data_IF_388862522257
#
_entry.id   IF_388862522257
#
_cell.length_a   1.000
_cell.length_b   1.000
_cell.length_c   1.000
_cell.angle_alpha   90.00
_cell.angle_beta   90.00
_cell.angle_gamma   90.00
#
_symmetry.space_group_name_H-M   'P 1'
#
loop_
_entity.id
_entity.type
_entity.pdbx_description
1 polymer ?
#
# COMPACT_ATOMS: atom_id res chain seq x y z
N UNK A 1 20.84 105.81 -9.27
CA UNK A 1 20.31 105.34 -8.11
C UNK A 1 19.51 104.08 -8.90
N UNK A 2 19.13 103.47 -10.05
CA UNK A 2 18.01 102.85 -10.65
C UNK A 2 18.43 100.84 -11.03
N UNK A 3 19.81 100.97 -10.63
CA UNK A 3 20.39 99.57 -11.19
C UNK A 3 20.33 98.60 -9.79
N UNK A 4 20.38 99.05 -8.37
CA UNK A 4 20.07 97.74 -7.27
C UNK A 4 18.89 97.00 -7.32
N UNK A 5 17.69 98.05 -7.41
CA UNK A 5 16.34 97.36 -7.47
C UNK A 5 16.07 96.40 -8.35
N UNK A 6 16.61 96.39 -9.94
CA UNK A 6 16.63 95.43 -10.67
C UNK A 6 17.23 94.28 -10.82
N UNK A 7 18.51 94.48 -9.80
CA UNK A 7 19.10 93.14 -9.48
C UNK A 7 18.27 92.29 -8.28
N UNK A 8 18.34 93.15 -7.32
CA UNK A 8 17.28 92.52 -6.26
C UNK A 8 16.04 91.54 -7.03
N UNK A 9 15.18 92.29 -7.88
CA UNK A 9 14.25 91.03 -8.26
C UNK A 9 14.38 89.71 -9.12
N UNK A 10 15.17 90.28 -10.22
CA UNK A 10 15.97 88.67 -10.93
C UNK A 10 16.90 87.87 -10.17
N UNK A 11 17.20 88.52 -8.81
CA UNK A 11 17.82 87.69 -7.58
C UNK A 11 16.42 86.49 -7.14
N UNK A 12 15.28 87.12 -6.56
CA UNK A 12 14.28 86.44 -5.99
C UNK A 12 13.05 85.81 -7.02
N UNK A 13 13.51 86.13 -8.30
CA UNK A 13 12.72 85.35 -9.42
C UNK A 13 13.73 84.08 -9.87
N UNK A 14 14.97 84.12 -9.74
CA UNK A 14 15.98 82.95 -9.96
C UNK A 14 16.19 81.95 -8.51
N UNK A 15 15.69 82.34 -7.35
CA UNK A 15 15.19 81.78 -6.15
C UNK A 15 14.01 81.34 -6.09
N UNK A 16 13.09 81.59 -6.59
CA UNK A 16 12.19 80.75 -6.53
C UNK A 16 11.45 80.31 -7.65
N UNK A 17 12.69 80.23 -9.01
CA UNK A 17 12.56 78.99 -10.01
C UNK A 17 13.50 77.77 -9.59
N UNK A 18 14.25 78.08 -8.85
CA UNK A 18 15.60 77.09 -8.16
C UNK A 18 14.36 76.53 -6.87
N UNK A 19 13.42 76.93 -6.57
CA UNK A 19 12.64 76.23 -4.90
C UNK A 19 11.51 75.66 -5.78
N UNK A 20 10.72 76.24 -6.72
CA UNK A 20 10.26 75.63 -7.47
C UNK A 20 10.71 74.21 -8.22
N UNK A 21 11.95 74.08 -8.58
CA UNK A 21 12.60 73.16 -9.37
C UNK A 21 13.03 71.85 -8.29
N UNK A 22 13.40 72.72 -7.34
CA UNK A 22 13.51 71.78 -5.68
C UNK A 22 12.42 70.86 -5.40
N UNK A 23 11.11 71.43 -5.36
CA UNK A 23 10.81 71.44 -4.83
C UNK A 23 9.48 69.66 -5.84
N UNK A 24 9.84 69.61 -6.88
CA UNK A 24 9.15 69.52 -8.13
C UNK A 24 10.16 67.72 -8.53
N UNK A 25 11.39 68.13 -8.66
CA UNK A 25 12.22 67.03 -8.15
C UNK A 25 12.35 66.10 -7.05
N UNK A 26 11.81 66.82 -5.58
CA UNK A 26 11.82 66.28 -4.60
C UNK A 26 10.04 65.28 -5.12
N UNK A 27 9.30 65.87 -5.43
CA UNK A 27 7.78 64.82 -5.77
C UNK A 27 8.19 64.20 -6.07
N UNK A 28 9.03 64.06 -7.72
CA UNK A 28 9.38 63.29 -8.74
C UNK A 28 10.39 61.82 -7.68
N UNK A 29 10.90 61.94 -7.19
CA UNK A 29 11.66 61.29 -6.46
C UNK A 29 10.86 60.75 -5.24
N UNK A 30 10.28 61.43 -5.07
CA UNK A 30 9.10 60.62 -3.84
C UNK A 30 8.13 59.72 -4.76
N UNK A 31 7.56 60.30 -5.55
CA UNK A 31 6.77 58.95 -6.29
C UNK A 31 7.48 58.18 -6.57
N UNK A 32 8.92 58.20 -7.46
CA UNK A 32 9.55 56.62 -7.63
C UNK A 32 9.23 56.00 -6.54
N UNK A 33 10.01 56.34 -5.40
CA UNK A 33 10.16 55.32 -4.15
C UNK A 33 9.17 54.76 -3.63
N UNK A 34 7.77 55.26 -4.14
CA UNK A 34 6.32 54.77 -4.02
C UNK A 34 6.14 53.54 -5.14
N UNK A 35 6.87 53.45 -6.04
CA UNK A 35 6.52 53.10 -7.13
C UNK A 35 6.99 51.64 -6.77
N UNK A 36 8.63 52.04 -6.20
CA UNK A 36 9.37 51.05 -5.94
C UNK A 36 8.58 50.05 -4.96
N UNK A 37 8.20 50.47 -4.05
CA UNK A 37 7.64 50.15 -2.86
C UNK A 37 6.10 49.27 -3.19
N UNK A 38 5.50 49.53 -3.89
CA UNK A 38 4.81 48.84 -4.70
C UNK A 38 4.62 47.97 -5.14
N UNK A 39 5.56 47.87 -6.29
CA UNK A 39 6.09 46.85 -6.61
C UNK A 39 6.49 45.87 -6.32
N UNK A 40 7.40 46.05 -5.22
CA UNK A 40 8.30 45.24 -3.79
C UNK A 40 7.13 44.54 -3.05
N UNK A 41 5.89 45.19 -2.91
CA UNK A 41 5.26 44.30 -2.02
C UNK A 41 4.07 43.62 -2.83
N UNK A 42 4.16 43.63 -4.48
CA UNK A 42 3.37 43.31 -5.24
C UNK A 42 3.94 41.99 -5.65
N UNK A 43 5.06 41.84 -5.87
CA UNK A 43 6.28 40.74 -5.33
C UNK A 43 6.05 39.86 -4.33
N UNK A 44 6.27 40.37 -3.12
CA UNK A 44 6.17 40.14 -2.08
C UNK A 44 4.70 38.95 -2.14
N UNK A 45 3.57 39.56 -2.12
CA UNK A 45 2.37 39.01 -2.22
C UNK A 45 1.99 37.45 -3.43
N UNK A 46 2.89 38.03 -4.58
CA UNK A 46 2.85 36.78 -5.55
C UNK A 46 3.80 35.62 -4.76
N UNK A 47 5.01 36.27 -4.14
CA UNK A 47 5.84 35.23 -3.63
C UNK A 47 5.27 33.95 -2.29
N UNK A 48 4.50 34.86 -1.74
CA UNK A 48 3.65 34.48 -0.26
C UNK A 48 2.59 33.65 -1.05
N UNK A 49 1.87 34.15 -1.86
CA UNK A 49 0.73 33.41 -2.73
C UNK A 49 1.19 32.07 -3.03
N UNK A 50 1.87 32.10 -4.10
CA UNK A 50 3.17 31.03 -4.40
C UNK A 50 2.86 29.86 -3.21
N UNK A 51 4.02 30.37 -2.38
CA UNK A 51 4.28 29.35 -1.62
C UNK A 51 2.94 28.50 -0.90
N UNK A 52 2.09 29.55 -0.26
CA UNK A 52 1.04 29.26 0.06
C UNK A 52 0.68 28.08 -0.81
N UNK A 53 0.24 28.31 -2.20
CA UNK A 53 -0.76 27.36 -3.16
C UNK A 53 0.24 26.31 -3.00
N UNK A 54 1.80 26.05 -3.11
CA UNK A 54 2.48 24.88 -3.12
C UNK A 54 2.22 24.10 -1.61
N UNK A 55 2.04 24.40 -0.32
CA UNK A 55 1.86 24.00 0.84
C UNK A 55 0.51 23.74 0.86
N UNK A 56 -0.86 24.19 -0.25
CA UNK A 56 -2.49 23.71 -0.17
C UNK A 56 -1.88 22.50 -0.99
N UNK A 57 -1.35 22.33 -2.32
CA UNK A 57 -1.42 21.46 -3.11
C UNK A 57 -0.22 20.32 -2.40
N UNK A 58 0.44 20.53 -1.69
CA UNK A 58 1.46 19.39 -0.74
C UNK A 58 0.14 19.23 0.57
N UNK A 59 -0.43 19.87 0.99
CA UNK A 59 -1.01 18.85 2.54
C UNK A 59 -2.59 18.80 1.76
N UNK A 60 -2.92 19.26 0.14
CA UNK A 60 -4.40 17.99 -0.07
C UNK A 60 -3.82 17.17 -0.80
N UNK A 61 -3.27 16.82 -1.70
CA UNK A 61 -2.15 15.82 -1.90
C UNK A 61 -2.30 14.35 -1.16
N UNK A 62 -1.54 15.14 0.26
CA UNK A 62 -1.59 14.39 1.83
C UNK A 62 -2.77 14.34 2.37
N UNK A 63 -4.21 14.95 2.37
CA UNK A 63 -5.72 14.82 2.61
C UNK A 63 -6.49 14.02 1.76
N UNK A 64 -5.88 14.36 0.71
CA UNK A 64 -7.02 13.56 -0.51
C UNK A 64 -6.79 12.35 -0.62
N UNK A 65 -5.86 11.28 -0.02
CA UNK A 65 -5.79 10.28 0.52
C UNK A 65 -5.91 10.06 1.84
N UNK A 66 -6.93 10.24 2.50
CA UNK A 66 -8.03 10.23 3.32
C UNK A 66 -8.53 8.67 3.32
N UNK A 67 -7.75 7.51 3.66
CA UNK A 67 -7.75 6.54 3.31
C UNK A 67 -9.15 5.71 3.66
N UNK A 68 -9.39 5.40 2.48
CA UNK A 68 -10.55 4.60 2.35
C UNK A 68 -10.26 3.11 2.63
N UNK A 69 -9.79 3.15 4.12
CA UNK A 69 -8.77 1.43 4.74
C UNK A 69 -10.04 1.67 5.43
N UNK A 70 -10.19 -0.20 5.08
CA UNK A 70 -11.16 -0.99 6.16
C UNK A 70 -10.09 -0.72 7.21
N UNK A 71 -10.91 -0.96 8.22
CA UNK A 71 -10.57 -1.31 9.30
C UNK A 71 -9.92 -2.64 9.58
N UNK A 72 -8.56 -2.96 10.13
CA UNK A 72 -8.17 -4.12 10.73
C UNK A 72 -7.52 -3.71 11.75
N UNK A 73 -7.38 -4.95 12.79
CA UNK A 73 -6.53 -5.00 13.88
C UNK A 73 -5.58 -4.79 14.09
N UNK A 74 -4.66 -5.17 12.78
CA UNK A 74 -3.10 -5.36 13.09
C UNK A 74 -3.13 -3.71 12.22
N UNK A 75 -3.80 -2.51 12.30
CA UNK A 75 -3.24 -1.13 11.34
C UNK A 75 -1.94 -0.93 11.30
N UNK A 76 -1.94 -0.59 13.09
CA UNK A 76 -0.85 -0.21 13.87
C UNK A 76 0.79 -0.68 13.89
N UNK A 77 0.55 -2.21 13.55
CA UNK A 77 1.97 -2.91 13.17
C UNK A 77 2.07 -2.93 12.02
N UNK A 78 1.47 -3.07 11.22
CA UNK A 78 1.57 -2.58 9.33
C UNK A 78 2.77 -1.92 9.69
N UNK A 79 4.19 -2.87 9.07
CA UNK A 79 5.30 -2.08 8.28
C UNK A 79 5.54 -2.65 6.86
N UNK A 80 6.30 -1.85 6.01
CA UNK A 80 6.92 -2.25 4.73
C UNK A 80 8.21 -2.16 4.85
N UNK A 81 8.64 -3.36 4.18
CA UNK A 81 10.28 -3.32 4.17
C UNK A 81 10.22 -3.81 2.70
N UNK A 82 11.52 -3.30 2.13
CA UNK A 82 11.93 -4.49 0.79
C UNK A 82 12.13 -5.40 1.06
N UNK A 83 11.91 -6.52 0.25
CA UNK A 83 12.34 -8.08 -0.12
C UNK A 83 12.64 -8.23 -1.13
N UNK A 84 13.51 -9.27 -1.41
CA UNK A 84 14.54 -10.15 -2.18
C UNK A 84 13.85 -11.02 -2.58
N UNK A 85 12.52 -11.22 -4.07
CA UNK A 85 12.32 -12.18 -3.88
C UNK A 85 12.89 -12.91 -5.13
N UNK A 86 13.11 -14.68 -4.51
CA UNK A 86 13.91 -15.71 -5.24
C UNK A 86 12.96 -15.74 -7.10
N UNK A 87 13.75 -15.67 -7.88
CA UNK A 87 13.33 -15.67 -9.06
C UNK A 87 13.03 -16.84 -9.47
N UNK A 88 12.14 -17.29 -9.65
CA UNK A 88 11.48 -18.56 -9.53
C UNK A 88 11.34 -19.61 -10.67
N UNK A 89 11.42 -18.39 -12.16
CA UNK A 89 11.64 -18.84 -13.46
C UNK A 89 13.08 -19.49 -13.84
N UNK A 90 13.73 -19.20 -12.74
CA UNK A 90 15.16 -19.42 -12.81
C UNK A 90 16.33 -20.37 -12.07
N UNK A 91 15.11 -20.44 -10.47
CA UNK A 91 16.12 -21.07 -9.28
C UNK A 91 14.70 -21.82 -8.72
N UNK A 92 15.45 -23.00 -8.78
CA UNK A 92 13.96 -23.92 -8.03
C UNK A 92 14.34 -23.36 -6.48
N UNK A 93 12.70 -23.71 -5.89
CA UNK A 93 12.74 -23.20 -4.56
C UNK A 93 12.25 -23.97 -3.38
N UNK A 94 12.33 -24.38 -2.47
CA UNK A 94 11.76 -25.14 -1.35
C UNK A 94 10.40 -25.10 -1.05
N UNK A 95 9.42 -24.44 -2.02
CA UNK A 95 8.44 -24.34 -1.95
C UNK A 95 7.61 -24.77 -3.40
N UNK A 96 8.65 -25.66 -4.11
CA UNK A 96 8.22 -26.58 -5.50
C UNK A 96 8.47 -27.48 -5.35
N UNK A 97 7.10 -28.20 -6.20
CA UNK A 97 7.93 -29.74 -6.73
C UNK A 97 9.69 -30.47 -6.84
N UNK A 98 9.58 -31.44 -6.05
CA UNK A 98 11.08 -32.16 -6.02
C UNK A 98 11.37 -32.22 -7.72
N UNK A 99 12.53 -31.68 -8.67
CA UNK A 99 13.14 -31.87 -9.48
C UNK A 99 13.29 -33.14 -9.94
N UNK A 100 13.54 -34.23 -9.02
CA UNK A 100 13.80 -35.21 -9.31
C UNK A 100 12.82 -36.40 -9.93
N UNK A 101 11.73 -36.17 -9.17
CA UNK A 101 10.39 -36.77 -8.88
C UNK A 101 9.42 -36.15 -9.71
N UNK A 102 9.09 -34.55 -10.12
CA UNK A 102 8.63 -33.62 -11.09
C UNK A 102 6.95 -33.65 -9.81
N UNK A 103 7.33 -34.66 -8.53
CA UNK A 103 6.45 -33.96 -7.72
C UNK A 103 6.35 -33.46 -6.14
N UNK A 104 5.43 -32.83 -5.71
CA UNK A 104 5.72 -32.30 -4.11
C UNK A 104 5.88 -33.63 -3.16
N UNK A 105 6.88 -33.68 -2.31
CA UNK A 105 6.71 -34.23 -0.74
C UNK A 105 6.29 -33.71 0.26
N UNK A 106 6.41 -34.59 1.25
CA UNK A 106 5.97 -34.58 2.42
C UNK A 106 6.87 -32.80 3.24
N UNK A 107 8.22 -32.52 2.94
CA UNK A 107 8.89 -31.55 3.20
C UNK A 107 8.40 -30.44 2.51
N UNK A 108 8.17 -30.33 1.25
CA UNK A 108 7.22 -29.42 0.38
C UNK A 108 5.59 -29.27 1.04
N UNK A 109 4.82 -30.41 1.56
CA UNK A 109 3.67 -30.17 2.22
C UNK A 109 3.83 -29.19 3.57
N UNK A 110 4.88 -29.51 4.36
CA UNK A 110 5.08 -29.35 5.81
C UNK A 110 5.23 -27.48 5.55
N UNK A 111 6.28 -27.45 4.52
CA UNK A 111 6.51 -26.07 4.21
C UNK A 111 5.32 -24.84 3.68
N UNK A 112 4.60 -25.71 2.79
CA UNK A 112 3.08 -24.72 2.83
C UNK A 112 2.03 -24.83 3.90
N UNK A 113 2.63 -25.69 4.62
CA UNK A 113 1.05 -25.95 5.60
C UNK A 113 1.77 -24.59 6.90
N UNK A 114 3.46 -24.50 6.73
CA UNK A 114 3.60 -23.55 8.00
C UNK A 114 3.17 -22.31 8.11
N UNK A 115 2.95 -21.90 6.73
CA UNK A 115 2.62 -20.57 6.40
C UNK A 115 1.53 -20.19 6.67
N UNK A 116 0.68 -20.84 7.32
CA UNK A 116 -1.10 -20.48 7.54
C UNK A 116 -1.25 -21.60 9.12
N UNK A 117 -1.01 -22.72 9.18
CA UNK A 117 -1.84 -24.04 9.89
C UNK A 117 -1.87 -22.53 11.50
N UNK A 118 -0.91 -22.64 12.42
CA UNK A 118 -0.33 -21.79 13.40
C UNK A 118 -1.36 -20.48 13.63
N UNK A 119 -1.65 -19.82 12.51
CA UNK A 119 -2.33 -18.21 12.21
C UNK A 119 -3.81 -18.84 11.51
N UNK A 120 -4.33 -19.35 11.51
CA UNK A 120 -5.55 -20.00 11.10
C UNK A 120 -6.85 -19.28 12.16
N UNK A 121 -6.83 -18.88 13.28
CA UNK A 121 -7.32 -19.16 14.22
C UNK A 121 -6.79 -17.83 15.30
N UNK A 122 -7.29 -16.39 14.86
CA UNK A 122 -7.04 -15.81 15.94
C UNK A 122 -8.12 -15.13 16.62
N UNK A 123 -7.87 -14.52 18.08
CA UNK A 123 -8.54 -13.97 18.96
C UNK A 123 -8.65 -12.68 18.96
N UNK A 124 -9.03 -11.83 19.38
CA UNK A 124 -9.42 -10.61 19.80
C UNK A 124 -10.24 -9.90 20.62
N UNK A 125 -9.85 -9.11 21.42
CA UNK A 125 -10.59 -8.34 22.37
C UNK A 125 -12.24 -7.72 21.92
N UNK A 126 -13.17 -7.42 22.49
CA UNK A 126 -14.19 -7.11 22.27
C UNK A 126 -14.41 -6.22 21.54
N UNK A 127 -13.41 -4.86 22.31
CA UNK A 127 -13.15 -3.76 21.45
C UNK A 127 -12.50 -3.18 20.37
N UNK A 128 -12.04 -4.37 19.62
CA UNK A 128 -11.94 -4.39 18.49
C UNK A 128 -12.57 -5.25 17.38
N UNK A 129 -12.99 -6.14 18.11
CA UNK A 129 -14.24 -6.78 17.38
C UNK A 129 -15.37 -5.85 16.82
N UNK A 130 -15.72 -5.03 17.82
CA UNK A 130 -16.73 -3.82 17.67
C UNK A 130 -16.76 -3.04 16.58
N UNK A 131 -15.13 -2.89 16.18
CA UNK A 131 -15.02 -1.51 15.03
C UNK A 131 -14.67 -2.55 13.37
N UNK A 132 -14.89 -4.02 13.61
CA UNK A 132 -14.90 -4.96 12.13
C UNK A 132 -16.44 -3.64 11.38
N UNK A 133 -16.31 -4.20 9.95
CA UNK A 133 -17.42 -3.73 9.27
C UNK A 133 -18.28 -4.66 9.24
N UNK A 134 -17.81 -6.27 9.63
CA UNK A 134 -18.35 -7.36 9.83
C UNK A 134 -18.41 -8.11 11.25
N UNK A 135 -19.74 -7.97 11.77
CA UNK A 135 -19.39 -8.81 12.99
C UNK A 135 -19.04 -10.03 12.82
N UNK A 136 -17.98 -10.50 13.59
CA UNK A 136 -17.66 -12.37 14.06
C UNK A 136 -18.40 -12.41 15.09
N UNK A 137 -17.94 -14.09 15.58
CA UNK A 137 -17.93 -15.23 16.03
C UNK A 137 -17.40 -14.79 17.99
N UNK A 138 -17.89 -15.01 18.76
CA UNK A 138 -17.02 -15.24 20.54
C UNK A 138 -16.01 -17.09 19.83
N UNK A 139 -14.73 -16.84 20.93
CA UNK A 139 -14.05 -18.12 20.99
C UNK A 139 -15.13 -18.85 21.53
N UNK A 140 -15.60 -20.53 21.17
CA UNK A 140 -16.33 -20.98 22.00
C UNK A 140 -16.41 -21.63 23.10
N UNK A 141 -15.03 -21.73 23.41
CA UNK A 141 -14.01 -21.59 24.89
C UNK A 141 -13.74 -20.28 25.68
N UNK A 142 -13.92 -19.58 25.14
CA UNK A 142 -14.02 -17.86 25.48
C UNK A 142 -14.77 -16.70 24.98
N UNK A 143 -15.83 -17.07 25.64
CA UNK A 143 -16.87 -15.77 25.14
C UNK A 143 -16.57 -14.21 25.60
N UNK A 144 -15.04 -14.17 26.07
CA UNK A 144 -14.82 -12.47 26.47
C UNK A 144 -13.54 -12.80 24.71
N UNK A 145 -13.53 -13.46 24.21
CA UNK A 145 -12.62 -13.45 22.99
C UNK A 145 -13.43 -13.53 21.37
N UNK A 146 -13.09 -12.96 20.65
CA UNK A 146 -13.77 -13.10 19.44
C UNK A 146 -12.96 -13.05 18.15
N UNK A 147 -13.10 -14.43 17.22
CA UNK A 147 -13.04 -14.97 16.54
C UNK A 147 -12.73 -13.97 14.99
N UNK A 148 -11.00 -14.40 14.49
CA UNK A 148 -11.22 -13.61 13.26
C UNK A 148 -9.94 -14.48 12.60
N UNK A 149 -9.42 -14.09 11.18
CA UNK A 149 -8.70 -14.89 10.59
C UNK A 149 -8.03 -13.69 9.78
N UNK A 150 -6.42 -13.25 9.45
CA UNK A 150 -6.40 -12.49 8.83
C UNK A 150 -6.50 -13.01 7.36
N UNK A 151 -6.86 -12.20 6.79
CA UNK A 151 -6.73 -12.58 5.25
C UNK A 151 -5.96 -13.34 4.62
N UNK A 152 -4.73 -12.71 4.55
CA UNK A 152 -3.47 -13.35 4.10
C UNK A 152 -3.13 -14.98 4.31
N UNK A 153 -3.33 -15.16 5.81
CA UNK A 153 -3.57 -17.09 5.97
C UNK A 153 -4.43 -17.49 4.80
N UNK A 154 -5.80 -17.23 4.72
CA UNK A 154 -6.92 -17.70 3.84
C UNK A 154 -6.62 -17.71 2.69
N UNK A 155 -6.15 -16.49 2.15
CA UNK A 155 -5.28 -16.83 0.99
C UNK A 155 -4.13 -17.83 0.61
N UNK A 156 -2.93 -17.91 1.60
CA UNK A 156 -2.34 -18.99 1.78
C UNK A 156 -3.06 -20.56 1.98
N UNK A 157 -3.92 -20.58 2.48
CA UNK A 157 -4.58 -21.97 2.49
C UNK A 157 -4.94 -22.18 0.95
N UNK A 158 -5.73 -20.94 0.43
CA UNK A 158 -6.44 -21.05 -0.38
C UNK A 158 -5.27 -21.59 -1.31
N UNK A 159 -4.08 -20.91 -1.90
CA UNK A 159 -3.47 -21.30 -3.02
C UNK A 159 -2.74 -22.65 -2.46
N UNK A 160 -2.24 -23.05 -1.38
CA UNK A 160 -2.20 -24.19 -1.13
C UNK A 160 -2.87 -25.77 -1.45
N UNK A 161 -4.45 -25.20 -1.28
CA UNK A 161 -5.47 -26.03 -1.84
C UNK A 161 -5.56 -25.87 -3.24
N UNK A 162 -5.35 -24.89 -4.13
CA UNK A 162 -5.29 -25.34 -5.70
C UNK A 162 -3.63 -25.58 -5.79
N UNK A 163 -2.44 -25.24 -4.89
CA UNK A 163 -1.48 -26.36 -5.30
C UNK A 163 -1.42 -27.92 -5.46
N UNK A 164 -1.92 -28.31 -4.48
CA UNK A 164 -2.50 -29.87 -4.34
C UNK A 164 -3.75 -30.33 -5.29
N UNK A 165 -4.34 -29.18 -5.88
CA UNK A 165 -4.99 -29.90 -7.03
C UNK A 165 -4.60 -30.36 -8.28
N UNK A 166 -3.30 -28.99 -8.18
CA UNK A 166 -2.67 -29.60 -9.51
C UNK A 166 -1.82 -31.30 -9.54
N UNK A 167 -1.65 -31.69 -8.46
CA UNK A 167 -1.20 -33.20 -8.43
C UNK A 167 -1.40 -34.10 -7.54
N UNK A 168 -3.15 -33.69 -7.91
CA UNK A 168 -4.17 -35.03 -6.92
C UNK A 168 -4.30 -36.82 -7.73
N UNK A 169 -3.58 -36.37 -8.82
CA UNK A 169 -3.26 -38.02 -9.64
C UNK A 169 -2.09 -38.30 -9.69
N UNK A 170 -1.25 -37.90 -8.67
CA UNK A 170 0.09 -38.23 -8.52
C UNK A 170 0.22 -38.49 -7.31
N UNK A 171 -0.05 -37.91 -6.50
CA UNK A 171 0.10 -37.56 -4.66
C UNK A 171 -1.45 -38.58 -4.35
N UNK A 172 -1.17 -39.73 -3.96
CA UNK A 172 -2.46 -40.01 -3.17
C UNK A 172 -2.99 -39.27 -1.86
N UNK A 173 -2.23 -38.98 -1.20
CA UNK A 173 -2.60 -38.62 0.22
C UNK A 173 -3.76 -36.96 -0.13
N UNK A 174 -3.23 -36.30 -1.34
CA UNK A 174 -4.37 -35.00 -1.51
C UNK A 174 -5.76 -35.49 -1.95
N UNK A 175 -5.82 -37.08 -2.04
CA UNK A 175 -7.33 -37.58 -2.18
C UNK A 175 -8.28 -37.53 -1.40
N UNK A 176 -7.79 -37.21 0.20
CA UNK A 176 -8.39 -37.52 1.25
C UNK A 176 -9.37 -36.29 1.31
N UNK A 177 -10.15 -36.59 2.73
CA UNK A 177 -11.48 -36.21 2.77
C UNK A 177 -11.78 -34.32 2.34
N UNK A 178 -10.98 -34.03 2.79
CA UNK A 178 -10.56 -32.36 2.35
C UNK A 178 -10.74 -31.89 1.09
N UNK A 179 -10.57 -32.78 -0.07
CA UNK A 179 -10.73 -32.87 -1.58
C UNK A 179 -12.19 -33.20 -2.39
N UNK A 180 -12.60 -34.34 -1.58
CA UNK A 180 -13.57 -34.57 -1.72
C UNK A 180 -14.80 -34.14 -2.97
N UNK A 181 -15.13 -32.90 -2.79
CA UNK A 181 -15.87 -32.09 -4.02
C UNK A 181 -14.72 -31.50 -5.21
N UNK A 182 -13.64 -32.29 -4.78
CA UNK A 182 -12.67 -31.70 -6.28
C UNK A 182 -12.74 -33.19 -6.91
N UNK A 183 -13.59 -34.18 -6.58
CA UNK A 183 -14.59 -34.76 -7.61
C UNK A 183 -15.59 -35.34 -7.56
N UNK A 184 -16.37 -35.35 -8.87
CA UNK A 184 -18.02 -35.59 -8.63
C UNK A 184 -17.83 -36.64 -8.77
N UNK A 185 -19.23 -37.20 -7.73
CA UNK A 185 -19.64 -38.97 -8.41
C UNK A 185 -19.59 -39.48 -9.17
N UNK A 186 -18.42 -40.97 -9.33
CA UNK A 186 -18.06 -41.35 -10.41
C UNK A 186 -16.48 -41.01 -10.91
N UNK A 187 -15.84 -40.11 -9.84
CA UNK A 187 -14.24 -40.08 -10.29
C UNK A 187 -13.89 -39.20 -11.11
N UNK A 188 -14.88 -38.16 -11.50
CA UNK A 188 -14.28 -37.27 -12.67
C UNK A 188 -14.10 -36.06 -11.75
N UNK A 189 -13.52 -34.99 -12.44
CA UNK A 189 -12.77 -34.21 -12.08
C UNK A 189 -13.89 -32.81 -12.24
N UNK A 190 -14.32 -32.10 -10.59
CA UNK A 190 -15.11 -31.23 -10.36
C UNK A 190 -14.37 -29.69 -10.32
N UNK A 191 -14.43 -29.46 -11.91
CA UNK A 191 -14.48 -27.56 -11.97
C UNK A 191 -15.11 -26.92 -11.64
N UNK A 192 -15.71 -27.29 -10.71
CA UNK A 192 -17.05 -25.94 -10.28
C UNK A 192 -17.02 -26.14 -8.66
N UNK A 193 -16.17 -27.08 -8.04
CA UNK A 193 -16.38 -27.41 -6.59
C UNK A 193 -14.99 -26.52 -5.73
N UNK A 194 -14.60 -26.71 -4.68
CA UNK A 194 -14.08 -25.75 -3.73
C UNK A 194 -12.60 -25.01 -4.37
N UNK A 195 -12.48 -26.10 -5.14
CA UNK A 195 -10.93 -25.31 -5.83
C UNK A 195 -11.18 -24.08 -7.03
N UNK A 196 -12.23 -23.97 -7.65
CA UNK A 196 -13.19 -23.40 -8.27
C UNK A 196 -13.19 -21.65 -7.72
N UNK A 197 -13.90 -22.17 -6.39
CA UNK A 197 -14.20 -20.93 -5.28
C UNK A 197 -12.62 -20.35 -5.01
N UNK A 198 -11.84 -21.20 -4.30
CA UNK A 198 -10.47 -21.10 -4.00
C UNK A 198 -9.60 -20.06 -5.27
N UNK A 199 -9.68 -20.14 -6.42
CA UNK A 199 -9.33 -19.62 -7.37
C UNK A 199 -9.74 -17.83 -8.00
N UNK A 200 -11.11 -18.03 -7.82
CA UNK A 200 -12.11 -17.10 -7.74
C UNK A 200 -11.61 -15.70 -6.56
N UNK A 201 -10.85 -16.83 -5.53
CA UNK A 201 -10.96 -15.57 -4.04
C UNK A 201 -9.74 -14.92 -4.07
N UNK A 202 -8.41 -15.82 -4.67
CA UNK A 202 -7.33 -15.24 -4.96
C UNK A 202 -7.33 -14.27 -5.86
N UNK A 203 -8.01 -14.07 -7.08
CA UNK A 203 -8.28 -13.42 -8.20
C UNK A 203 -8.80 -12.14 -7.61
N UNK A 204 -9.83 -11.82 -7.04
CA UNK A 204 -10.44 -11.17 -6.27
C UNK A 204 -9.06 -10.00 -5.41
N UNK A 205 -8.28 -11.10 -4.49
CA UNK A 205 -7.32 -10.54 -3.35
C UNK A 205 -6.42 -10.32 -4.34
N UNK A 206 -6.26 -10.59 -5.89
CA UNK A 206 -4.75 -9.99 -6.00
C UNK A 206 -5.55 -8.69 -6.83
N UNK A 207 -6.33 -9.05 -7.23
CA UNK A 207 -7.50 -7.11 -7.76
C UNK A 207 -7.05 -6.21 -6.68
N UNK A 208 -7.63 -6.31 -5.61
CA UNK A 208 -7.78 -5.71 -4.44
C UNK A 208 -6.44 -4.88 -4.01
N UNK A 209 -5.36 -5.88 -4.10
CA UNK A 209 -4.08 -5.86 -3.67
C UNK A 209 -2.84 -5.17 -4.85
N UNK A 210 -3.43 -5.28 -5.83
CA UNK A 210 -2.75 -4.56 -7.22
C UNK A 210 -1.34 -4.26 -7.44
N UNK A 211 -0.20 -5.28 -7.57
CA UNK A 211 1.59 -5.18 -7.99
C UNK A 211 1.25 -4.46 -9.30
N UNK A 212 1.99 -2.73 -8.38
CA UNK A 212 2.42 -2.28 -9.62
C UNK A 212 3.51 -1.82 -9.85
N UNK A 213 4.29 -2.64 -9.65
CA UNK A 213 5.88 -2.77 -9.57
C UNK A 213 6.41 -2.81 -11.10
N UNK A 214 6.98 -2.06 -11.67
CA UNK A 214 6.90 -2.02 -13.31
C UNK A 214 7.93 -3.27 -13.82
N UNK A 215 7.13 -4.46 -14.60
CA UNK A 215 7.94 -5.79 -14.84
C UNK A 215 8.62 -5.16 -16.28
N UNK A 216 10.30 -4.91 -16.36
CA UNK A 216 11.03 -4.96 -17.29
C UNK A 216 10.87 -6.09 -18.46
N UNK A 217 11.48 -5.66 -19.16
CA UNK A 217 11.52 -6.52 -20.59
C UNK A 217 13.17 -6.47 -21.54
N UNK A 218 13.38 -7.37 -21.31
CA UNK A 218 14.92 -7.70 -22.28
C UNK A 218 14.70 -8.56 -23.32
N UNK A 219 15.63 -8.75 -24.25
CA UNK A 219 16.18 -9.49 -24.67
C UNK A 219 16.73 -10.72 -24.48
N UNK A 220 16.11 -11.55 -24.27
CA UNK A 220 16.35 -13.38 -24.40
C UNK A 220 17.27 -13.92 -25.64
N UNK A 221 18.83 -14.10 -25.21
CA UNK A 221 19.81 -14.19 -26.47
C UNK A 221 19.35 -15.88 -26.96
N UNK A 222 18.83 -16.73 -25.71
CA UNK A 222 18.62 -17.97 -25.99
C UNK A 222 17.02 -18.48 -26.68
N UNK A 223 16.51 -17.85 -26.28
CA UNK A 223 14.64 -17.40 -26.93
C UNK A 223 14.37 -16.58 -28.27
N UNK A 224 15.23 -15.96 -28.58
CA UNK A 224 15.67 -14.83 -29.80
C UNK A 224 14.13 -13.82 -29.77
N UNK A 225 13.82 -13.41 -28.20
CA UNK A 225 12.66 -12.89 -28.53
C UNK A 225 13.00 -11.91 -27.03
N UNK A 226 12.08 -10.73 -27.20
CA UNK A 226 11.72 -10.24 -25.63
C UNK A 226 11.37 -10.80 -24.67
N UNK A 227 11.50 -10.87 -23.43
CA UNK A 227 11.13 -11.64 -21.94
C UNK A 227 11.29 -10.59 -20.88
N UNK A 228 9.71 -10.96 -20.35
CA UNK A 228 9.55 -9.94 -19.57
C UNK A 228 10.46 -9.92 -18.10
N UNK A 229 10.99 -9.59 -17.24
CA UNK A 229 11.83 -9.59 -16.17
C UNK A 229 10.94 -9.33 -15.50
N UNK A 230 10.90 -10.24 -13.90
CA UNK A 230 10.50 -9.93 -12.85
C UNK A 230 10.89 -9.43 -11.87
N UNK A 231 10.44 -7.92 -11.45
CA UNK A 231 11.13 -7.73 -10.73
C UNK A 231 11.85 -8.64 -8.98
N UNK A 232 12.94 -8.53 -8.82
CA UNK A 232 13.78 -9.26 -7.79
C UNK A 232 13.38 -8.69 -6.44
N UNK A 233 13.57 -7.41 -6.44
CA UNK A 233 13.19 -6.72 -5.33
C UNK A 233 11.72 -5.72 -4.76
N UNK A 234 11.28 -6.01 -4.35
CA UNK A 234 9.44 -5.42 -3.95
C UNK A 234 9.76 -4.69 -2.75
N UNK A 235 8.86 -4.22 -2.48
CA UNK A 235 8.19 -3.29 -0.94
C UNK A 235 6.81 -4.30 -0.76
N UNK A 236 7.44 -4.98 0.32
CA UNK A 236 5.99 -6.07 0.74
C UNK A 236 5.65 -5.68 2.24
N UNK A 237 4.43 -5.68 2.65
CA UNK A 237 4.48 -5.67 3.94
C UNK A 237 5.20 -7.04 5.45
N UNK A 238 5.84 -6.25 6.21
CA UNK A 238 6.43 -7.30 6.82
C UNK A 238 5.59 -8.38 7.76
N UNK A 239 5.67 -9.23 6.63
CA UNK A 239 5.10 -10.69 7.32
C UNK A 239 5.68 -11.03 8.59
N UNK A 240 6.84 -10.82 9.12
CA UNK A 240 7.33 -11.11 10.86
C UNK A 240 6.57 -10.61 11.69
N UNK A 241 6.31 -9.19 11.78
CA UNK A 241 5.44 -8.82 12.72
C UNK A 241 3.98 -9.05 12.38
N UNK A 242 3.00 -9.08 11.25
CA UNK A 242 2.12 -9.44 11.15
C UNK A 242 1.79 -11.33 11.98
N UNK A 243 3.06 -11.93 11.52
CA UNK A 243 3.15 -13.53 12.19
C UNK A 243 3.45 -13.53 13.93
N UNK A 244 4.14 -12.57 14.13
CA UNK A 244 4.19 -12.51 15.48
C UNK A 244 2.79 -12.37 16.58
N UNK A 245 2.16 -10.68 15.53
CA UNK A 245 1.33 -10.61 16.72
C UNK A 245 0.02 -11.64 15.89
N UNK A 246 -0.13 -12.42 14.89
CA UNK A 246 -0.64 -13.49 14.92
C UNK A 246 -0.73 -14.58 15.57
N UNK A 247 -0.05 -14.75 15.88
CA UNK A 247 0.76 -16.07 16.59
C UNK A 247 0.29 -16.16 18.67
N UNK A 248 0.69 -14.58 18.54
CA UNK A 248 0.44 -14.57 19.91
C UNK A 248 -0.80 -13.86 20.34
N UNK A 249 -1.91 -14.39 19.26
CA UNK A 249 -3.42 -13.63 19.93
C UNK A 249 -4.15 -15.17 18.86
N UNK A 250 -3.23 -15.92 19.25
CA UNK A 250 -3.98 -17.72 18.26
C UNK A 250 -4.95 -18.16 19.41
N UNK A 251 -6.09 -18.60 18.42
CA UNK A 251 -6.63 -19.65 19.62
C UNK A 251 -5.95 -20.92 20.21
N UNK A 252 -5.78 -20.95 21.30
CA UNK A 252 -5.07 -22.35 22.03
C UNK A 252 -5.44 -23.13 21.65
N UNK A 253 -6.97 -23.77 21.94
CA UNK A 253 -7.81 -24.42 21.73
C UNK A 253 -8.19 -24.61 20.45
N UNK A 254 -8.71 -26.13 19.73
CA UNK A 254 -9.12 -26.64 18.42
C UNK A 254 -11.13 -25.78 18.49
N UNK A 255 -10.53 -24.83 17.51
CA UNK A 255 -12.33 -23.91 17.12
C UNK A 255 -13.09 -25.50 17.05
N UNK A 256 -13.84 -25.88 17.85
CA UNK A 256 -15.01 -27.14 17.90
C UNK A 256 -16.04 -26.38 17.77
N UNK A 257 -16.98 -26.10 16.02
CA UNK A 257 -18.51 -25.49 15.76
C UNK A 257 -19.48 -26.28 16.15
N UNK A 258 -18.57 -27.50 16.38
CA UNK A 258 -20.22 -28.55 16.54
C UNK A 258 -20.30 -29.36 15.21
N UNK A 259 -19.08 -29.55 14.43
CA UNK A 259 -19.27 -30.48 13.84
C UNK A 259 -17.78 -31.16 13.38
N UNK A 260 -17.11 -30.98 14.63
CA UNK A 260 -16.18 -31.85 14.90
C UNK A 260 -15.01 -30.70 14.10
N UNK A 261 -13.89 -31.34 14.87
CA UNK A 261 -12.49 -30.24 14.58
C UNK A 261 -12.34 -29.95 13.22
N UNK A 262 -12.47 -28.50 12.95
CA UNK A 262 -11.73 -28.15 11.37
C UNK A 262 -11.00 -28.50 10.90
N UNK A 263 -11.41 -29.96 10.30
CA UNK A 263 -10.03 -30.47 9.74
C UNK A 263 -10.02 -29.78 8.27
N UNK A 264 -10.50 -28.56 7.52
CA UNK A 264 -10.22 -28.07 6.85
C UNK A 264 -8.94 -26.90 7.00
N UNK A 265 -8.48 -27.01 7.78
CA UNK A 265 -7.31 -25.96 8.37
C UNK A 265 -6.11 -26.53 8.92
#
# INVERSE_FOLDING_TARGET
MADDAAYHLVQDANDEEKSWSKKRTKGRRISYYLHIIFLACLYATAVLAGALTVVIVEQSSRSATGSLQMYTPVQEIIQYLPVEQSNSLHYHNPFMANPATGLPDHTTDDRWQMLYNESMHTSIPPSLADRLPLKTLPVPSDPSKYLIQLEIYHQLHCLNSIRQALWLDGVEHYRLPHFKDFYLPGGRRNYTGHGAKHLDWIRQSLLCNGDTTPVSWQWDSMAKIPLPQLPETKICKNMHVIDEWTRMNAVEEPVDFGFGPDIDL
#
